data_IF_479836831092
#
_entry.id   IF_479836831092
#
_cell.length_a   1.000
_cell.length_b   1.000
_cell.length_c   1.000
_cell.angle_alpha   90.00
_cell.angle_beta   90.00
_cell.angle_gamma   90.00
#
_symmetry.space_group_name_H-M   'P 1'
#
loop_
_entity.id
_entity.type
_entity.pdbx_description
1 polymer ?
#
# COMPACT_ATOMS: atom_id res chain seq x y z
N UNK A 1 0.66 -7.83 -1.66
CA UNK A 1 0.00 -6.26 -1.37
C UNK A 1 -1.23 -5.95 -1.74
N UNK A 2 -0.79 -5.18 -3.25
CA UNK A 2 -2.07 -4.52 -3.35
C UNK A 2 -3.02 -4.61 -4.88
N UNK A 3 -2.61 -6.30 -5.36
CA UNK A 3 -2.52 -6.84 -6.31
C UNK A 3 -3.46 -8.01 -4.99
N UNK A 4 -3.34 -8.72 -4.15
CA UNK A 4 -4.06 -8.91 -3.44
C UNK A 4 -5.42 -8.31 -2.94
N UNK A 5 -5.48 -6.83 -3.40
CA UNK A 5 -7.17 -6.55 -2.42
C UNK A 5 -7.55 -6.06 -4.13
N UNK A 6 -6.95 -6.27 -5.51
CA UNK A 6 -7.41 -6.34 -6.39
C UNK A 6 -7.65 -4.73 -6.85
N UNK A 7 -6.26 -3.60 -6.31
CA UNK A 7 -6.28 -2.65 -6.37
C UNK A 7 -5.22 -2.10 -7.82
N UNK A 8 -5.60 -1.29 -8.55
CA UNK A 8 -4.24 -0.26 -9.34
C UNK A 8 -3.28 0.34 -8.08
N UNK A 9 -2.40 0.72 -9.04
CA UNK A 9 -1.36 1.49 -7.87
C UNK A 9 -2.12 3.00 -7.46
N UNK A 10 -2.57 3.48 -8.74
CA UNK A 10 -3.32 4.91 -7.96
C UNK A 10 -4.33 4.97 -7.05
N UNK A 11 -5.21 3.97 -6.96
CA UNK A 11 -6.22 3.61 -5.72
C UNK A 11 -5.74 3.55 -4.93
N UNK A 12 -4.82 2.40 -4.67
CA UNK A 12 -3.93 1.63 -3.12
C UNK A 12 -2.58 3.13 -2.77
N UNK A 13 -1.96 3.90 -3.22
CA UNK A 13 -1.37 5.21 -3.28
C UNK A 13 -2.76 6.32 -2.31
N UNK A 14 -3.74 6.51 -3.42
CA UNK A 14 -4.53 6.64 -2.46
C UNK A 14 -5.17 6.53 -1.05
N UNK A 15 -5.45 5.34 -1.28
CA UNK A 15 -5.87 4.20 0.64
C UNK A 15 -4.18 4.57 1.13
N UNK A 16 -3.40 4.69 1.09
CA UNK A 16 -2.16 4.91 1.96
C UNK A 16 -1.84 6.51 2.27
N UNK A 17 -2.70 7.48 1.56
CA UNK A 17 -2.25 9.27 1.32
C UNK A 17 -1.38 9.34 0.62
N UNK A 18 -0.69 8.50 -0.16
CA UNK A 18 0.91 8.66 -0.15
C UNK A 18 0.60 9.27 -2.11
N UNK A 19 1.80 9.25 -2.78
CA UNK A 19 1.68 9.66 -4.00
C UNK A 19 1.79 8.57 -5.05
N UNK A 20 1.35 8.39 -5.95
CA UNK A 20 1.64 6.74 -6.69
C UNK A 20 3.36 6.54 -7.10
N UNK A 21 3.89 7.84 -7.19
CA UNK A 21 5.57 7.77 -7.47
C UNK A 21 5.88 7.13 -5.93
N UNK A 22 5.55 7.42 -5.10
CA UNK A 22 6.07 6.71 -3.75
C UNK A 22 6.32 5.59 -3.69
N UNK A 23 4.54 5.12 -3.80
CA UNK A 23 4.36 3.48 -3.29
C UNK A 23 5.03 2.98 -4.84
N UNK A 24 5.16 3.33 -5.88
CA UNK A 24 6.10 2.96 -6.79
C UNK A 24 7.66 2.53 -6.52
N UNK A 25 8.23 3.37 -6.00
CA UNK A 25 9.39 3.64 -4.98
C UNK A 25 9.63 2.25 -4.08
N UNK A 26 8.71 2.33 -3.32
CA UNK A 26 8.46 1.12 -2.03
C UNK A 26 8.12 0.05 -3.30
N UNK A 27 7.05 -0.35 -3.89
CA UNK A 27 7.25 -1.29 -4.96
C UNK A 27 8.60 -2.18 -5.32
N UNK A 28 9.20 -1.15 -5.78
CA UNK A 28 10.29 -1.60 -7.03
C UNK A 28 11.80 -1.59 -5.62
N UNK A 29 11.55 -1.52 -4.44
CA UNK A 29 12.46 -1.38 -3.28
C UNK A 29 13.40 -0.61 -3.89
N UNK A 30 13.08 0.77 -4.15
CA UNK A 30 13.97 2.42 -4.44
C UNK A 30 14.34 3.00 -3.44
N UNK A 31 13.02 2.65 -2.40
CA UNK A 31 12.69 3.25 -1.04
C UNK A 31 12.44 2.61 -0.11
N UNK A 32 12.91 2.85 1.23
CA UNK A 32 12.50 2.05 2.45
C UNK A 32 11.06 2.75 2.47
N UNK A 33 10.03 1.84 3.47
CA UNK A 33 8.92 1.38 3.51
C UNK A 33 9.01 2.15 4.87
N UNK A 34 8.08 3.32 4.47
CA UNK A 34 8.28 3.92 6.98
C UNK A 34 7.01 2.82 7.43
N UNK A 35 7.41 3.05 9.11
CA UNK A 35 6.80 2.12 9.76
C UNK A 35 5.43 1.99 9.62
N UNK A 36 5.23 3.59 9.65
CA UNK A 36 3.70 4.07 9.68
C UNK A 36 3.04 3.57 8.18
N UNK A 37 3.51 3.23 7.14
CA UNK A 37 3.10 3.02 5.48
C UNK A 37 2.60 1.36 5.82
N UNK A 38 3.79 0.74 6.91
CA UNK A 38 3.60 -1.01 6.64
C UNK A 38 2.37 -1.17 7.51
N UNK A 39 2.26 0.06 8.82
CA UNK A 39 1.22 -0.43 9.60
C UNK A 39 -0.05 -0.57 9.20
N UNK A 40 -0.28 0.86 8.03
CA UNK A 40 -1.50 1.02 7.74
C UNK A 40 -1.84 -0.37 6.10
N UNK A 41 -0.88 -0.67 5.96
CA UNK A 41 -1.21 -1.79 4.86
C UNK A 41 -1.73 -2.91 5.92
N UNK A 42 -0.90 -3.42 6.26
CA UNK A 42 -1.37 -4.67 7.43
C UNK A 42 -2.84 -4.28 7.85
N UNK A 43 -3.53 -3.13 8.37
CA UNK A 43 -4.82 -2.84 8.94
C UNK A 43 -5.89 -2.94 7.24
N UNK A 44 -4.94 -2.54 6.10
CA UNK A 44 -6.04 -2.43 4.91
C UNK A 44 -6.15 -3.98 4.36
N UNK A 45 -4.55 -4.88 4.54
CA UNK A 45 -5.11 -6.59 4.31
C UNK A 45 -6.07 -7.12 5.36
N UNK A 46 -5.99 -6.78 6.63
CA UNK A 46 -6.84 -7.60 7.43
C UNK A 46 -7.85 -7.24 7.06
N UNK A 47 -8.63 -6.03 6.86
CA UNK A 47 -9.67 -5.04 7.00
C UNK A 47 -10.18 -6.46 5.64
N UNK A 48 -9.61 -6.46 4.65
CA UNK A 48 -9.95 -7.33 3.22
C UNK A 48 -10.30 -8.90 3.80
N UNK A 49 -9.32 -9.28 4.62
CA UNK A 49 -9.95 -11.17 4.76
C UNK A 49 -10.95 -11.02 5.87
N UNK A 50 -10.66 -10.22 6.62
CA UNK A 50 -11.97 -9.85 7.55
C UNK A 50 -13.84 -9.56 7.12
N UNK A 51 -13.70 -9.81 6.05
CA UNK A 51 -14.98 -9.54 5.24
C UNK A 51 -15.76 -11.38 4.82
#
# INVERSE_FOLDING_TARGET
MRKELELSQREFAARLGTTTQTLADWEEGRAALPNAADKMIRVLINAHYKR
#
